data_IF_552913107970
#
_entry.id   IF_552913107970
#
_cell.length_a   1.000
_cell.length_b   1.000
_cell.length_c   1.000
_cell.angle_alpha   90.00
_cell.angle_beta   90.00
_cell.angle_gamma   90.00
#
_symmetry.space_group_name_H-M   'P 1'
#
loop_
_entity.id
_entity.type
_entity.pdbx_description
1 polymer ?
#
# COMPACT_ATOMS: atom_id res chain seq x y z
N UNK A 1 -4.59 -3.78 40.87
CA UNK A 1 -3.89 -2.31 39.81
C UNK A 1 -3.98 -2.92 38.79
N UNK A 2 -4.68 -3.10 37.38
CA UNK A 2 -4.80 -4.15 36.48
C UNK A 2 -4.06 -3.27 35.84
N UNK A 3 -2.64 -3.49 35.00
CA UNK A 3 -2.07 -3.21 34.09
C UNK A 3 -2.69 -3.38 32.69
N UNK A 4 -3.76 -2.85 31.91
CA UNK A 4 -4.21 -3.17 30.48
C UNK A 4 -3.81 -3.52 29.53
N UNK A 5 -3.27 -4.43 29.00
CA UNK A 5 -2.09 -4.90 28.35
C UNK A 5 -2.85 -4.33 26.58
N UNK A 6 -3.57 -3.65 26.74
CA UNK A 6 -4.35 -2.98 25.46
C UNK A 6 -3.61 -2.18 24.44
N UNK A 7 -3.82 -2.08 23.09
CA UNK A 7 -2.75 -1.81 22.39
C UNK A 7 -3.45 -0.02 22.52
N UNK A 8 -2.25 1.09 22.64
CA UNK A 8 -2.57 1.80 23.35
C UNK A 8 -2.58 3.13 22.46
N UNK A 9 -2.66 3.10 20.85
CA UNK A 9 -2.86 4.20 20.06
C UNK A 9 -4.04 4.45 19.37
N UNK A 10 -4.10 5.38 19.21
CA UNK A 10 -5.59 5.80 18.76
C UNK A 10 -5.50 5.30 17.13
N UNK A 11 -6.71 4.75 16.99
CA UNK A 11 -6.52 4.69 15.33
C UNK A 11 -6.18 5.79 14.31
N UNK A 12 -5.01 5.90 13.52
CA UNK A 12 -4.50 6.43 12.52
C UNK A 12 -5.29 7.09 11.47
N UNK A 13 -6.26 6.34 11.21
CA UNK A 13 -7.38 6.52 9.87
C UNK A 13 -8.22 7.61 10.08
N UNK A 14 -8.52 8.80 9.78
CA UNK A 14 -10.11 9.31 9.95
C UNK A 14 -11.47 8.93 9.52
N UNK A 15 -12.30 8.68 10.94
CA UNK A 15 -13.11 7.65 10.54
C UNK A 15 -14.17 8.05 9.17
N UNK A 16 -14.28 9.18 9.47
CA UNK A 16 -14.86 10.12 7.67
C UNK A 16 -13.63 10.85 6.86
N UNK A 17 -13.42 10.06 5.73
CA UNK A 17 -12.55 10.52 5.01
C UNK A 17 -12.71 11.90 4.13
N UNK A 18 -12.41 12.71 3.82
CA UNK A 18 -13.17 14.07 3.14
C UNK A 18 -12.40 13.84 1.73
N UNK A 19 -12.53 14.81 0.73
CA UNK A 19 -12.08 14.95 -0.43
C UNK A 19 -10.88 15.27 -1.15
N UNK A 20 -9.74 16.02 -0.44
CA UNK A 20 -8.85 16.28 -0.50
C UNK A 20 -7.73 15.16 0.10
N UNK A 21 -8.44 14.28 0.96
CA UNK A 21 -7.80 13.09 1.79
C UNK A 21 -8.05 11.80 0.36
N UNK A 22 -8.96 11.66 -0.02
CA UNK A 22 -9.05 10.37 -0.95
C UNK A 22 -8.63 10.91 -1.96
N UNK A 23 -8.25 12.05 -2.82
CA UNK A 23 -7.17 12.26 -3.65
C UNK A 23 -6.11 12.29 -3.44
N UNK A 24 -5.17 12.86 -2.90
CA UNK A 24 -3.94 12.78 -2.20
C UNK A 24 -3.28 11.02 -1.89
N UNK A 25 -4.17 11.06 -1.12
CA UNK A 25 -4.35 8.74 -1.15
C UNK A 25 -4.12 8.36 -2.42
N UNK A 26 -4.47 8.40 -3.58
CA UNK A 26 -4.58 8.18 -4.66
C UNK A 26 -3.92 8.50 -5.76
N UNK A 27 -3.34 9.86 -5.58
CA UNK A 27 -2.11 10.47 -6.01
C UNK A 27 -0.72 9.88 -5.32
N UNK A 28 -0.58 9.69 -4.15
CA UNK A 28 0.22 8.85 -3.79
C UNK A 28 0.46 7.36 -4.14
N UNK A 29 -0.63 6.52 -4.19
CA UNK A 29 -0.83 4.84 -4.67
C UNK A 29 -0.55 4.84 -6.57
N UNK A 30 -0.92 6.09 -6.99
CA UNK A 30 -0.32 6.57 -8.47
C UNK A 30 1.24 6.50 -9.04
N UNK A 31 1.75 7.63 -7.62
CA UNK A 31 2.92 8.10 -7.34
C UNK A 31 4.11 6.86 -7.54
N UNK A 32 3.48 6.19 -6.20
CA UNK A 32 4.48 5.15 -6.13
C UNK A 32 4.75 3.64 -7.40
N UNK A 33 3.49 3.76 -7.79
CA UNK A 33 2.97 2.84 -8.88
C UNK A 33 3.96 3.16 -10.01
N UNK A 34 3.98 4.16 -10.42
CA UNK A 34 4.67 4.99 -11.64
C UNK A 34 5.97 4.97 -10.93
N UNK A 35 6.76 5.07 -10.33
CA UNK A 35 8.43 4.97 -9.92
C UNK A 35 8.35 3.56 -9.69
N UNK A 36 8.08 2.83 -8.93
CA UNK A 36 8.29 1.12 -9.33
C UNK A 36 7.75 0.50 -10.50
N UNK A 37 7.03 1.29 -11.50
CA UNK A 37 7.05 0.43 -13.23
C UNK A 37 8.54 1.07 -13.39
N UNK A 38 8.96 2.32 -13.48
CA UNK A 38 9.83 3.03 -13.69
C UNK A 38 11.22 2.28 -13.90
N UNK A 39 11.42 1.65 -12.65
CA UNK A 39 12.34 1.33 -12.57
C UNK A 39 12.46 -0.15 -12.97
N UNK A 40 11.48 -0.99 -13.00
CA UNK A 40 11.04 -1.98 -14.19
C UNK A 40 11.24 -2.28 -15.35
N UNK A 41 10.93 -0.57 -16.12
CA UNK A 41 10.69 -0.13 -17.20
C UNK A 41 12.43 -0.01 -17.83
N UNK A 42 13.19 0.90 -16.88
CA UNK A 42 14.42 0.64 -16.72
C UNK A 42 15.25 -0.45 -16.63
N UNK A 43 14.95 -1.57 -16.70
CA UNK A 43 15.61 -2.61 -16.69
C UNK A 43 16.48 -2.67 -15.09
N UNK A 44 16.47 -2.25 -14.52
CA UNK A 44 17.30 -2.14 -13.08
C UNK A 44 17.09 -3.67 -12.46
N UNK A 45 15.99 -4.06 -12.41
CA UNK A 45 15.80 -5.16 -11.73
C UNK A 45 14.39 -5.93 -12.61
N UNK A 46 14.31 -7.51 -11.85
CA UNK A 46 13.09 -8.17 -12.91
C UNK A 46 12.72 -9.27 -12.13
N UNK A 47 11.20 -8.61 -11.97
CA UNK A 47 10.02 -9.51 -11.71
C UNK A 47 10.26 -10.86 -12.46
N UNK A 48 9.81 -11.79 -11.94
CA UNK A 48 9.19 -13.17 -12.50
C UNK A 48 7.51 -13.09 -11.62
N UNK A 49 6.69 -13.47 -12.71
CA UNK A 49 5.29 -13.64 -12.40
C UNK A 49 4.68 -14.92 -12.73
N UNK A 50 4.42 -15.74 -11.85
CA UNK A 50 4.04 -17.10 -12.44
C UNK A 50 2.31 -17.01 -11.61
N UNK A 51 1.26 -17.61 -12.96
CA UNK A 51 -0.41 -17.39 -12.23
C UNK A 51 -0.90 -16.60 -11.53
N UNK A 52 -0.28 -15.33 -12.53
CA UNK A 52 -1.07 -14.16 -12.22
C UNK A 52 -2.59 -14.08 -12.70
N UNK A 53 -2.65 -14.90 -13.95
CA UNK A 53 -4.15 -14.49 -13.86
C UNK A 53 -5.43 -15.29 -12.25
N UNK A 54 -4.82 -16.25 -11.67
CA UNK A 54 -5.46 -16.79 -10.51
C UNK A 54 -5.36 -15.68 -9.57
N UNK A 55 -4.75 -14.97 -9.19
CA UNK A 55 -4.79 -13.64 -8.55
C UNK A 55 -6.07 -12.46 -8.71
N UNK A 56 -5.85 -12.26 -10.45
CA UNK A 56 -7.21 -11.45 -11.11
C UNK A 56 -8.18 -12.12 -10.86
N UNK A 57 -8.56 -12.96 -11.02
CA UNK A 57 -10.23 -14.01 -11.23
C UNK A 57 -10.38 -13.90 -9.31
N UNK A 58 -9.62 -13.95 -8.60
CA UNK A 58 -9.16 -14.29 -6.83
C UNK A 58 -9.73 -12.48 -6.41
N UNK A 59 -9.49 -11.76 -7.28
CA UNK A 59 -9.57 -10.20 -6.88
C UNK A 59 -10.94 -9.58 -7.02
N UNK A 60 -11.31 -10.29 -8.54
CA UNK A 60 -12.86 -9.73 -9.39
C UNK A 60 -13.62 -10.88 -8.74
N UNK A 61 -13.76 -11.69 -8.55
CA UNK A 61 -14.47 -12.01 -7.58
C UNK A 61 -15.16 -11.79 -6.30
N UNK A 62 -16.15 -11.15 -6.04
CA UNK A 62 -16.91 -10.24 -4.77
C UNK A 62 -17.96 -10.80 -4.11
N UNK A 63 -17.80 -12.23 -4.29
CA UNK A 63 -19.12 -13.03 -3.35
C UNK A 63 -18.19 -13.22 -2.10
N UNK A 64 -16.92 -13.05 -1.54
CA UNK A 64 -15.94 -13.73 -0.71
C UNK A 64 -15.02 -12.64 -0.21
N UNK A 65 -14.17 -12.39 0.84
CA UNK A 65 -13.44 -11.61 1.11
C UNK A 65 -12.41 -12.45 0.58
N UNK A 66 -11.14 -11.76 0.01
CA UNK A 66 -9.69 -12.33 -0.48
C UNK A 66 -8.77 -12.02 0.75
N UNK A 67 -8.10 -13.10 1.31
CA UNK A 67 -6.89 -12.82 2.22
C UNK A 67 -5.61 -13.37 1.24
N UNK A 68 -4.74 -13.08 0.92
CA UNK A 68 -3.48 -13.32 0.79
C UNK A 68 -2.35 -13.37 1.66
N UNK A 69 -1.55 -14.45 1.62
CA UNK A 69 -0.31 -14.78 2.30
C UNK A 69 0.67 -15.12 1.66
N UNK A 70 1.82 -14.54 2.07
CA UNK A 70 3.09 -14.04 1.71
C UNK A 70 4.77 -14.08 2.69
N UNK A 71 5.66 -14.70 2.39
CA UNK A 71 6.61 -14.23 3.22
C UNK A 71 6.54 -12.71 3.02
N UNK A 72 6.91 -11.83 4.38
CA UNK A 72 7.31 -10.42 4.49
C UNK A 72 8.42 -10.41 4.30
N UNK A 73 9.24 -9.73 3.06
CA UNK A 73 10.92 -9.75 3.37
C UNK A 73 11.15 -7.91 3.15
N UNK A 74 10.21 -6.71 2.74
CA UNK A 74 10.51 -5.44 2.99
C UNK A 74 8.97 -4.43 3.27
N UNK A 75 8.92 -3.43 3.27
CA UNK A 75 8.45 -2.61 2.93
C UNK A 75 7.82 -1.86 1.33
N UNK A 76 8.65 -2.46 0.63
CA UNK A 76 8.75 -2.57 -0.77
C UNK A 76 7.58 -3.63 -1.71
N UNK A 77 7.75 -4.32 -0.36
CA UNK A 77 6.54 -6.01 -0.85
C UNK A 77 5.29 -4.89 -1.72
N UNK A 78 4.48 -4.56 -1.24
CA UNK A 78 3.39 -3.65 -1.35
C UNK A 78 3.55 -3.15 -3.08
N UNK A 79 4.03 -2.24 -2.94
CA UNK A 79 4.93 -1.71 -4.33
C UNK A 79 5.05 -2.47 -5.60
N UNK A 80 5.57 -3.72 -4.90
CA UNK A 80 6.30 -4.49 -5.93
C UNK A 80 4.87 -5.39 -6.51
N UNK A 81 4.13 -5.37 -5.05
CA UNK A 81 2.49 -6.21 -5.93
C UNK A 81 2.05 -5.42 -6.77
N UNK A 82 1.80 -4.35 -6.16
CA UNK A 82 0.82 -3.20 -7.03
C UNK A 82 1.38 -3.27 -8.60
N UNK A 83 2.98 -3.34 -8.77
CA UNK A 83 3.84 -3.57 -10.49
C UNK A 83 3.11 -4.73 -11.05
N UNK A 84 2.40 -5.51 -10.47
CA UNK A 84 2.15 -6.77 -11.37
C UNK A 84 0.66 -6.56 -12.61
N UNK A 85 0.25 -5.09 -11.89
CA UNK A 85 -1.03 -5.03 -12.50
C UNK A 85 -0.53 -4.09 -13.50
N UNK A 86 -1.71 -4.61 -14.32
CA UNK A 86 -1.79 -3.19 -15.63
C UNK A 86 -2.54 -2.00 -15.19
N UNK A 87 -2.31 -0.91 -15.60
CA UNK A 87 -2.95 0.56 -15.15
C UNK A 87 -4.32 -0.03 -15.42
N UNK A 88 -5.07 -0.76 -16.29
CA UNK A 88 -6.71 -0.65 -16.24
C UNK A 88 -7.22 -1.80 -14.47
N UNK A 89 -6.26 -3.04 -14.92
CA UNK A 89 -6.46 -3.24 -13.66
C UNK A 89 -6.17 -2.86 -12.08
N UNK A 90 -5.27 -1.89 -12.12
CA UNK A 90 -4.84 -1.14 -10.89
C UNK A 90 -6.04 -0.02 -10.70
N UNK A 91 -6.50 0.88 -11.64
CA UNK A 91 -7.27 1.53 -11.35
C UNK A 91 -8.70 1.34 -10.97
N UNK A 92 -8.87 -0.08 -11.28
CA UNK A 92 -10.36 -1.00 -10.76
C UNK A 92 -10.62 -1.15 -10.07
N UNK A 93 -9.32 -1.53 -8.90
CA UNK A 93 -8.83 -1.70 -7.19
C UNK A 93 -8.01 -0.87 -6.84
N UNK A 94 -8.45 0.32 -7.05
CA UNK A 94 -7.78 1.28 -6.14
C UNK A 94 -8.25 2.11 -4.74
N UNK A 95 -9.62 1.80 -4.78
CA UNK A 95 -10.08 1.37 -3.51
C UNK A 95 -10.21 0.68 -2.95
N UNK A 96 -9.27 -0.73 -3.01
CA UNK A 96 -9.01 -2.03 -1.97
C UNK A 96 -7.47 -2.00 -1.82
N UNK A 97 -6.92 -1.38 -2.29
CA UNK A 97 -5.21 -1.50 -1.47
C UNK A 97 -5.34 -0.51 -1.25
N UNK A 98 -4.43 -1.02 0.25
CA UNK A 98 -4.04 -0.09 1.25
C UNK A 98 -2.81 -0.12 1.65
N UNK A 99 -1.79 0.58 2.05
CA UNK A 99 -0.66 0.35 2.20
C UNK A 99 -0.44 -0.33 3.72
N UNK A 100 0.57 -1.46 3.70
CA UNK A 100 0.87 -1.79 4.97
C UNK A 100 1.59 -0.47 5.87
N UNK A 101 1.51 -0.56 7.11
CA UNK A 101 1.96 0.58 7.82
C UNK A 101 3.64 0.67 7.78
N UNK A 102 4.24 1.40 7.17
CA UNK A 102 5.78 1.61 7.18
C UNK A 102 6.14 1.50 8.63
N UNK A 103 7.25 0.99 8.83
CA UNK A 103 7.82 0.86 9.97
C UNK A 103 8.47 2.20 10.78
N UNK A 104 7.93 2.88 11.88
CA UNK A 104 8.21 3.85 12.13
C UNK A 104 9.35 3.90 12.74
N UNK A 105 9.63 3.19 13.27
CA UNK A 105 11.20 2.90 14.14
C UNK A 105 12.19 2.61 13.32
N UNK A 106 11.91 2.44 11.78
CA UNK A 106 13.40 2.56 11.09
C UNK A 106 12.97 3.07 9.92
N UNK A 107 11.71 3.86 9.11
CA UNK A 107 11.97 4.81 8.31
C UNK A 107 11.99 6.60 8.82
N UNK A 108 11.57 6.42 9.80
CA UNK A 108 11.41 7.88 10.92
C UNK A 108 11.91 7.98 11.91
N UNK A 109 12.98 7.96 11.88
CA UNK A 109 14.44 7.96 12.91
C UNK A 109 14.47 9.87 13.14
N UNK A 110 14.08 10.50 11.72
CA UNK A 110 13.59 11.93 12.20
C UNK A 110 12.46 12.60 11.86
N UNK A 111 11.63 13.84 12.34
CA UNK A 111 10.44 14.18 12.22
C UNK A 111 10.23 14.70 11.35
N UNK A 112 11.05 15.19 10.32
CA UNK A 112 10.60 15.05 8.96
C UNK A 112 10.40 14.55 8.05
N UNK A 113 11.33 13.73 8.05
CA UNK A 113 10.30 12.42 6.98
C UNK A 113 9.37 11.88 7.18
N UNK A 114 9.51 11.78 8.73
CA UNK A 114 7.59 11.96 8.99
C UNK A 114 6.58 12.61 8.80
N UNK A 115 7.04 14.21 8.48
CA UNK A 115 6.56 14.74 8.16
C UNK A 115 6.18 14.79 6.61
N UNK A 116 7.35 14.83 5.92
CA UNK A 116 6.93 14.46 4.00
C UNK A 116 6.39 12.99 4.17
N UNK A 117 6.44 12.26 4.86
CA UNK A 117 6.02 10.84 4.58
C UNK A 117 4.14 10.56 4.91
N UNK A 118 4.39 11.26 6.55
CA UNK A 118 2.80 11.41 6.85
C UNK A 118 1.88 12.37 6.03
N UNK A 119 1.62 13.51 5.36
CA UNK A 119 1.96 14.57 4.82
C UNK A 119 2.43 14.56 3.23
N UNK A 120 2.38 13.40 2.83
CA UNK A 120 2.57 12.94 1.61
C UNK A 120 2.25 12.19 1.06
N UNK A 121 1.95 10.89 1.86
CA UNK A 121 2.11 9.55 1.64
C UNK A 121 1.23 8.45 2.38
N UNK A 122 0.92 9.28 4.03
CA UNK A 122 -0.35 9.00 4.82
C UNK A 122 -0.91 9.81 4.41
N UNK A 123 -1.57 10.86 3.61
CA UNK A 123 -2.75 11.74 3.62
C UNK A 123 -3.75 10.18 2.98
N UNK A 124 -3.84 9.30 3.79
CA UNK A 124 -5.22 9.21 3.36
C UNK A 124 -6.23 10.32 3.81
#
# INVERSE_FOLDING_TARGET
MDKSYGFQFQWPFPKNPNALYRFASKATLIAVLSACKLIFSLNMNRISVINKNRLLSALENKSRPLITISNHRSNMDDPLIWCLFTWREFFSNISRFRYTLAAHNICFTKAWHSWLVFHSIFFF
#
